data_IF_111874034777
#
_entry.id   IF_111874034777
#
_cell.length_a   1.000
_cell.length_b   1.000
_cell.length_c   1.000
_cell.angle_alpha   90.00
_cell.angle_beta   90.00
_cell.angle_gamma   90.00
#
_symmetry.space_group_name_H-M   'P 1'
#
loop_
_entity.id
_entity.type
_entity.pdbx_description
1 polymer ?
#
# COMPACT_ATOMS: atom_id res chain seq x y z
N UNK A 1 82.00 -43.78 -18.35
CA UNK A 1 81.04 -42.50 -18.77
C UNK A 1 79.67 -42.99 -17.95
N UNK A 2 79.41 -42.07 -16.87
CA UNK A 2 78.78 -42.51 -15.64
C UNK A 2 77.63 -41.53 -15.56
N UNK A 3 76.47 -41.57 -16.23
CA UNK A 3 74.85 -40.97 -16.04
C UNK A 3 74.87 -40.50 -14.47
N UNK A 4 75.03 -39.20 -14.12
CA UNK A 4 74.68 -38.12 -13.39
C UNK A 4 73.12 -38.21 -12.99
N UNK A 5 72.00 -39.41 -12.27
CA UNK A 5 70.83 -39.09 -12.36
C UNK A 5 70.43 -37.69 -11.61
N UNK A 6 69.69 -37.04 -11.86
CA UNK A 6 69.40 -35.31 -11.78
C UNK A 6 67.60 -35.89 -10.73
N UNK A 7 67.90 -35.96 -10.12
CA UNK A 7 66.59 -35.94 -9.06
C UNK A 7 65.37 -34.65 -8.91
N UNK A 8 64.36 -34.79 -9.04
CA UNK A 8 63.24 -34.23 -9.20
C UNK A 8 63.06 -33.39 -7.84
N UNK A 9 63.31 -31.83 -7.76
CA UNK A 9 63.05 -31.37 -6.80
C UNK A 9 61.50 -30.91 -6.40
N UNK A 10 61.46 -31.80 -5.50
CA UNK A 10 60.16 -31.34 -4.45
C UNK A 10 60.28 -29.83 -4.01
N UNK A 11 58.91 -29.29 -5.42
CA UNK A 11 58.45 -28.17 -4.72
C UNK A 11 57.79 -28.18 -3.79
N UNK A 12 58.00 -27.44 -2.91
CA UNK A 12 57.29 -27.36 -1.41
C UNK A 12 55.84 -26.84 -1.68
N UNK A 13 54.77 -27.47 -1.40
CA UNK A 13 53.07 -26.78 -1.50
C UNK A 13 53.39 -25.34 -0.76
N UNK A 14 53.01 -24.51 -1.15
CA UNK A 14 52.98 -23.32 0.01
C UNK A 14 51.66 -23.57 0.92
N UNK A 15 52.37 -22.98 2.19
CA UNK A 15 51.35 -23.29 3.63
C UNK A 15 50.71 -22.76 3.72
N UNK A 16 49.24 -23.90 4.00
CA UNK A 16 48.02 -23.38 4.02
C UNK A 16 47.50 -22.20 4.61
N UNK A 17 46.79 -20.94 4.06
CA UNK A 17 46.08 -20.48 4.45
C UNK A 17 45.32 -20.15 5.23
N UNK A 18 45.59 -19.88 7.00
CA UNK A 18 44.89 -20.11 8.02
C UNK A 18 43.39 -19.53 7.46
N UNK A 19 41.85 -20.63 8.05
CA UNK A 19 41.26 -20.19 7.62
C UNK A 19 40.84 -18.57 8.86
N UNK A 20 40.93 -17.61 7.86
CA UNK A 20 39.93 -16.33 8.49
C UNK A 20 38.88 -16.66 9.10
N UNK A 21 39.01 -16.60 10.61
CA UNK A 21 37.43 -16.57 11.36
C UNK A 21 37.00 -15.19 11.58
N UNK A 22 36.53 -15.44 10.34
CA UNK A 22 35.64 -14.00 10.03
C UNK A 22 34.36 -13.86 11.13
N UNK A 23 34.63 -13.00 12.16
CA UNK A 23 33.54 -12.65 12.92
C UNK A 23 32.15 -11.87 12.53
N UNK A 24 32.23 -11.66 11.75
CA UNK A 24 31.25 -10.89 10.78
C UNK A 24 30.23 -11.53 10.05
N UNK A 25 30.12 -13.07 9.88
CA UNK A 25 29.00 -13.95 9.33
C UNK A 25 28.10 -13.80 10.57
N UNK A 26 28.51 -13.67 11.73
CA UNK A 26 27.97 -14.50 12.78
C UNK A 26 26.54 -13.46 13.38
N UNK A 27 27.00 -12.05 13.33
CA UNK A 27 26.51 -10.87 13.31
C UNK A 27 25.32 -10.85 12.35
N UNK A 28 26.14 -10.96 11.45
CA UNK A 28 25.07 -10.82 9.71
C UNK A 28 23.77 -12.34 9.79
N UNK A 29 24.45 -13.48 10.30
CA UNK A 29 23.15 -14.65 9.76
C UNK A 29 22.23 -14.60 11.08
N UNK A 30 22.63 -13.51 12.31
CA UNK A 30 21.43 -13.13 13.52
C UNK A 30 20.55 -12.13 12.89
N UNK A 31 20.84 -11.25 12.54
CA UNK A 31 20.39 -9.59 11.59
C UNK A 31 19.28 -10.26 10.72
N UNK A 32 19.83 -11.18 10.30
CA UNK A 32 19.35 -11.66 8.76
C UNK A 32 18.02 -12.83 8.70
N UNK A 33 18.61 -13.77 9.86
CA UNK A 33 17.30 -13.96 10.86
C UNK A 33 16.18 -14.36 11.32
N UNK A 34 15.20 -15.09 11.06
CA UNK A 34 13.57 -14.56 11.01
C UNK A 34 13.50 -13.53 12.98
N UNK A 35 14.26 -13.84 13.68
CA UNK A 35 14.55 -13.10 14.79
C UNK A 35 14.62 -11.72 14.54
N UNK A 36 16.16 -11.46 13.77
CA UNK A 36 16.60 -9.63 13.05
C UNK A 36 15.84 -8.93 12.71
N UNK A 37 14.43 -9.66 11.13
CA UNK A 37 13.59 -9.22 10.71
C UNK A 37 12.32 -9.00 11.69
N UNK A 38 11.93 -9.33 13.14
CA UNK A 38 11.12 -9.10 13.55
C UNK A 38 11.78 -7.82 15.15
N UNK A 39 12.86 -7.88 15.18
CA UNK A 39 13.72 -7.31 16.00
C UNK A 39 13.52 -5.92 15.00
N UNK A 40 14.41 -5.81 14.11
CA UNK A 40 14.04 -4.44 12.80
C UNK A 40 12.72 -3.90 12.29
N UNK A 41 11.87 -4.45 12.88
CA UNK A 41 10.46 -3.81 12.77
C UNK A 41 9.56 -3.60 13.90
N UNK A 42 10.24 -4.04 15.18
CA UNK A 42 9.90 -3.10 16.32
C UNK A 42 10.15 -2.04 16.71
N UNK A 43 11.71 -2.26 16.00
CA UNK A 43 12.93 -1.11 16.01
C UNK A 43 11.98 0.17 14.97
N UNK A 44 11.88 -0.21 13.77
CA UNK A 44 11.20 0.37 12.94
C UNK A 44 9.45 1.41 13.49
N UNK A 45 9.14 0.31 14.26
CA UNK A 45 7.40 0.92 14.70
C UNK A 45 7.36 1.85 15.88
N UNK A 46 8.80 1.33 17.08
CA UNK A 46 9.24 2.18 17.91
C UNK A 46 9.33 3.32 17.57
N UNK A 47 10.61 3.59 16.83
CA UNK A 47 11.00 4.67 16.46
C UNK A 47 10.39 5.73 16.02
N UNK A 48 9.25 5.30 14.85
CA UNK A 48 8.78 5.88 14.19
C UNK A 48 7.29 6.48 15.18
N UNK A 49 6.82 5.76 16.15
CA UNK A 49 6.20 6.16 16.56
C UNK A 49 6.59 7.25 17.82
N UNK A 50 7.66 7.35 18.52
CA UNK A 50 8.31 8.10 19.33
C UNK A 50 8.43 9.49 18.43
N UNK A 51 9.07 9.55 17.32
CA UNK A 51 9.09 10.61 16.08
C UNK A 51 8.18 11.92 16.60
N UNK A 52 7.18 11.94 16.38
CA UNK A 52 6.02 12.96 16.63
C UNK A 52 6.25 13.57 18.14
N UNK A 53 6.55 12.75 19.15
CA UNK A 53 6.69 12.73 20.47
C UNK A 53 7.56 13.89 20.37
N UNK A 54 8.91 13.65 20.07
CA UNK A 54 10.27 14.58 19.82
C UNK A 54 10.40 15.41 19.05
N UNK A 55 9.72 15.46 17.63
CA UNK A 55 9.34 16.59 16.84
C UNK A 55 7.77 17.02 17.15
N UNK A 56 7.26 17.84 17.29
CA UNK A 56 5.80 18.88 17.54
C UNK A 56 5.66 19.54 16.23
N UNK A 57 6.36 19.89 15.58
CA UNK A 57 6.20 20.52 14.32
C UNK A 57 5.18 19.98 13.56
N UNK A 58 4.03 20.28 13.20
CA UNK A 58 2.83 20.19 12.24
C UNK A 58 3.10 19.32 11.16
N UNK A 59 4.25 20.20 10.23
CA UNK A 59 4.96 20.45 8.92
C UNK A 59 5.75 19.00 9.01
N UNK A 60 6.36 18.50 9.53
CA UNK A 60 7.39 17.47 9.91
C UNK A 60 6.49 16.18 9.84
N UNK A 61 5.23 16.41 11.05
CA UNK A 61 4.39 15.21 11.10
C UNK A 61 3.46 14.96 9.92
N UNK A 62 3.13 15.63 9.07
CA UNK A 62 2.47 16.10 7.42
C UNK A 62 3.61 15.10 6.62
N UNK A 63 5.11 15.84 6.55
CA UNK A 63 5.70 15.16 5.71
C UNK A 63 5.82 13.50 5.98
N UNK A 64 5.77 13.28 7.41
CA UNK A 64 5.91 12.06 7.46
C UNK A 64 4.78 10.99 6.92
N UNK A 65 3.95 11.84 7.50
CA UNK A 65 2.27 10.59 7.21
C UNK A 65 2.41 10.88 5.50
N UNK A 66 2.59 11.81 4.49
CA UNK A 66 2.55 11.70 2.65
C UNK A 66 3.96 10.21 2.78
N UNK A 67 4.74 10.73 3.45
CA UNK A 67 6.05 9.63 3.78
C UNK A 67 5.62 8.67 3.22
N UNK A 68 5.07 8.10 4.53
CA UNK A 68 4.15 6.99 5.28
C UNK A 68 3.27 6.12 3.93
N UNK A 69 2.23 6.97 3.26
CA UNK A 69 1.91 6.76 2.62
C UNK A 69 2.36 6.26 1.29
N UNK A 70 3.07 7.04 0.52
CA UNK A 70 4.06 6.69 -0.38
C UNK A 70 4.94 5.62 -0.14
N UNK A 71 5.67 5.09 0.74
CA UNK A 71 6.38 3.96 1.64
C UNK A 71 5.07 2.54 1.72
N UNK A 72 3.61 3.01 2.14
CA UNK A 72 2.76 1.79 1.66
C UNK A 72 2.61 1.47 0.50
N UNK A 73 2.71 2.63 -0.83
CA UNK A 73 2.22 2.50 -1.88
C UNK A 73 3.38 1.49 -2.51
N UNK A 74 4.76 1.79 -1.92
CA UNK A 74 6.18 1.31 -2.70
C UNK A 74 6.17 -0.56 -2.01
N UNK A 75 5.54 -0.75 -0.64
CA UNK A 75 5.38 -1.66 -0.01
C UNK A 75 4.39 -2.70 -0.81
N UNK A 76 3.32 -1.99 -1.27
CA UNK A 76 2.32 -2.60 -2.42
C UNK A 76 2.73 -3.11 -3.79
N UNK A 77 3.63 -2.26 -4.30
CA UNK A 77 4.33 -2.50 -6.00
C UNK A 77 5.41 -3.48 -5.32
N UNK A 78 6.01 -3.64 -4.73
CA UNK A 78 7.22 -4.66 -4.08
C UNK A 78 6.45 -6.21 -3.57
N UNK A 79 5.22 -6.06 -2.65
CA UNK A 79 4.65 -7.43 -2.84
C UNK A 79 3.84 -7.71 -4.41
N UNK A 80 3.43 -6.88 -4.84
CA UNK A 80 2.90 -7.53 -6.21
C UNK A 80 4.05 -7.90 -7.18
N UNK A 81 5.06 -7.45 -7.38
CA UNK A 81 6.26 -8.00 -8.06
C UNK A 81 6.77 -8.89 -8.15
N UNK A 82 7.55 -9.38 -6.56
CA UNK A 82 7.39 -10.33 -5.72
C UNK A 82 6.88 -11.40 -5.96
N UNK A 83 5.83 -11.44 -6.15
CA UNK A 83 4.83 -12.62 -6.40
C UNK A 83 4.40 -13.04 -7.99
N UNK A 84 4.29 -11.52 -8.78
CA UNK A 84 4.30 -12.15 -10.34
C UNK A 84 5.18 -12.47 -10.77
N UNK A 85 6.48 -11.98 -10.35
CA UNK A 85 7.22 -11.64 -11.04
C UNK A 85 7.60 -11.28 -12.35
N UNK A 86 6.69 -10.34 -12.69
CA UNK A 86 6.72 -9.16 -13.57
C UNK A 86 6.43 -8.07 -13.27
N UNK A 87 7.07 -6.79 -14.10
CA UNK A 87 6.83 -5.55 -13.70
C UNK A 87 5.39 -5.18 -13.68
N UNK A 88 4.81 -4.54 -12.72
CA UNK A 88 3.45 -3.94 -12.85
C UNK A 88 3.46 -2.10 -12.86
N UNK A 89 3.09 -1.71 -13.76
CA UNK A 89 2.48 -0.49 -14.10
C UNK A 89 1.38 0.07 -14.20
N UNK A 90 0.71 -0.85 -13.69
CA UNK A 90 -0.76 -0.20 -13.61
C UNK A 90 -1.49 -0.22 -11.64
N UNK A 91 -0.11 -0.52 -11.58
CA UNK A 91 -0.66 -0.56 -9.71
C UNK A 91 -0.92 0.88 -9.49
N UNK A 92 -0.40 1.79 -10.06
CA UNK A 92 -1.35 3.32 -9.71
C UNK A 92 -2.97 3.55 -9.82
N UNK A 93 -3.23 2.78 -10.64
CA UNK A 93 -4.63 2.59 -11.05
C UNK A 93 -5.23 2.03 -10.24
N UNK A 94 -4.85 0.83 -9.46
CA UNK A 94 -6.01 0.16 -8.45
C UNK A 94 -5.92 1.22 -7.20
N UNK A 95 -4.90 1.93 -6.56
CA UNK A 95 -4.91 2.67 -5.77
C UNK A 95 -5.68 3.75 -5.70
N UNK A 96 -5.62 4.32 -7.55
CA UNK A 96 -6.41 5.53 -7.49
C UNK A 96 -8.07 4.71 -7.57
N UNK A 97 -8.66 3.73 -8.05
CA UNK A 97 -9.80 3.14 -7.89
C UNK A 97 -10.05 3.20 -6.53
N UNK A 98 -9.39 2.42 -5.41
CA UNK A 98 -10.02 1.90 -4.34
C UNK A 98 -9.71 3.71 -3.40
N UNK A 99 -9.05 4.55 -3.90
CA UNK A 99 -9.16 6.05 -2.94
C UNK A 99 -10.30 6.70 -3.66
N UNK A 100 -10.37 6.28 -4.91
CA UNK A 100 -12.11 7.25 -5.50
C UNK A 100 -13.07 6.80 -5.04
N UNK A 101 -13.11 5.51 -4.65
CA UNK A 101 -14.29 4.90 -4.18
C UNK A 101 -14.46 5.31 -2.66
N UNK A 102 -13.96 5.16 -1.69
CA UNK A 102 -13.68 5.89 -0.76
C UNK A 102 -14.58 7.66 -0.90
N UNK A 103 -14.11 8.18 -1.49
CA UNK A 103 -13.79 9.43 -1.77
C UNK A 103 -15.39 9.65 -2.64
N UNK A 104 -15.79 8.64 -3.31
CA UNK A 104 -17.54 9.17 -4.11
C UNK A 104 -18.15 9.03 -2.89
N UNK A 105 -17.96 7.48 -2.06
CA UNK A 105 -19.11 7.28 -1.47
C UNK A 105 -19.04 8.46 -0.21
N UNK A 106 -18.14 8.59 0.50
CA UNK A 106 -17.84 9.10 1.88
C UNK A 106 -18.42 11.06 1.51
N UNK A 107 -18.39 10.97 0.30
CA UNK A 107 -18.49 12.47 -0.25
C UNK A 107 -20.33 13.04 -0.53
N UNK A 108 -20.64 14.42 -1.30
CA UNK A 108 -21.82 14.55 -1.29
C UNK A 108 -21.82 14.12 -2.94
N UNK A 109 -20.94 13.51 -3.44
CA UNK A 109 -21.15 13.05 -5.03
C UNK A 109 -22.07 12.12 -5.68
N UNK A 110 -22.31 11.50 -4.88
CA UNK A 110 -23.69 9.77 -5.70
C UNK A 110 -24.73 10.28 -4.28
N UNK A 111 -25.85 10.99 -4.40
CA UNK A 111 -27.06 11.02 -3.53
C UNK A 111 -28.18 10.65 -4.64
N UNK A 112 -28.64 9.26 -4.30
CA UNK A 112 -29.24 8.82 -4.70
C UNK A 112 -30.68 9.28 -4.04
N UNK A 113 -32.00 9.40 -5.30
CA UNK A 113 -33.45 9.38 -4.34
C UNK A 113 -33.76 8.70 -3.79
N UNK A 114 -33.91 9.21 -2.25
CA UNK A 114 -34.78 8.13 -1.15
C UNK A 114 -36.05 7.28 -1.38
N UNK A 115 -35.86 6.33 -1.44
CA UNK A 115 -37.26 5.11 -1.37
C UNK A 115 -36.90 4.40 -0.62
N UNK A 116 -38.12 3.27 -0.34
CA UNK A 116 -38.19 2.15 0.29
C UNK A 116 -37.09 1.36 0.50
N UNK A 117 -36.42 1.06 -0.63
CA UNK A 117 -34.87 -0.22 -0.44
C UNK A 117 -34.07 0.74 0.55
N UNK A 118 -33.92 1.99 0.92
CA UNK A 118 -32.58 2.67 1.06
C UNK A 118 -33.13 2.38 3.11
N UNK A 119 -34.58 1.47 3.41
CA UNK A 119 -34.65 2.14 4.90
C UNK A 119 -33.91 0.95 5.77
N UNK A 120 -34.13 -0.35 5.31
CA UNK A 120 -32.85 -1.15 6.08
C UNK A 120 -31.16 -1.11 6.01
N UNK A 121 -30.53 0.10 5.34
CA UNK A 121 -29.67 0.41 5.48
C UNK A 121 -29.37 1.65 6.23
N UNK A 122 -30.33 2.15 5.99
CA UNK A 122 -30.56 3.48 7.10
C UNK A 122 -30.09 2.64 9.02
N UNK A 123 -31.40 1.68 9.13
CA UNK A 123 -31.20 1.02 10.19
C UNK A 123 -29.96 0.54 10.90
N UNK A 124 -29.52 0.14 9.62
CA UNK A 124 -27.79 -0.33 9.74
C UNK A 124 -26.87 0.60 10.09
N UNK A 125 -27.05 1.61 9.73
CA UNK A 125 -26.16 2.85 9.67
C UNK A 125 -24.95 3.29 8.68
N UNK A 126 -25.48 2.84 7.35
CA UNK A 126 -24.46 2.43 6.33
C UNK A 126 -25.33 3.87 5.74
N UNK A 127 -25.98 4.52 5.50
CA UNK A 127 -27.26 5.55 4.80
C UNK A 127 -27.57 6.19 5.73
N UNK A 128 -27.39 7.78 5.51
CA UNK A 128 -28.27 8.60 6.18
C UNK A 128 -29.61 9.15 5.20
N UNK A 129 -30.45 9.47 5.43
CA UNK A 129 -31.81 10.27 5.00
C UNK A 129 -31.58 11.91 5.33
N UNK A 130 -31.60 12.26 4.05
CA UNK A 130 -31.44 13.92 4.07
C UNK A 130 -32.63 14.45 3.27
N UNK A 131 -33.27 15.09 4.92
CA UNK A 131 -34.59 15.46 4.14
C UNK A 131 -34.49 17.02 3.33
N UNK A 132 -35.03 17.42 1.91
CA UNK A 132 -34.76 18.50 1.44
C UNK A 132 -36.43 19.20 1.99
N UNK A 133 -36.21 20.49 2.06
CA UNK A 133 -37.86 21.53 1.81
C UNK A 133 -38.68 21.02 0.89
N UNK A 134 -37.90 21.21 -0.31
CA UNK A 134 -38.88 22.03 -1.47
C UNK A 134 -38.58 20.10 -2.47
N UNK A 135 -38.40 18.74 -2.15
CA UNK A 135 -38.20 18.07 -3.08
C UNK A 135 -37.99 16.74 -2.40
N UNK A 136 -38.29 15.30 -3.25
CA UNK A 136 -37.56 14.01 -2.72
C UNK A 136 -36.37 13.65 -2.09
N UNK A 137 -36.50 13.55 -0.73
CA UNK A 137 -34.96 13.44 -0.26
C UNK A 137 -33.89 12.73 -0.76
N UNK A 138 -32.81 13.23 -0.20
CA UNK A 138 -31.96 12.06 -0.71
C UNK A 138 -31.18 11.43 0.23
N UNK A 139 -30.24 10.44 0.05
CA UNK A 139 -29.31 9.39 0.31
C UNK A 139 -27.92 9.70 0.39
N UNK A 140 -27.36 9.94 1.96
CA UNK A 140 -26.04 10.12 2.23
C UNK A 140 -25.23 8.89 2.25
N UNK A 141 -24.21 8.36 2.11
CA UNK A 141 -24.03 6.65 2.79
C UNK A 141 -22.88 7.27 3.49
N UNK A 142 -23.13 7.01 4.81
CA UNK A 142 -22.57 7.06 6.11
C UNK A 142 -21.70 6.35 6.35
N UNK A 143 -21.17 5.22 5.81
CA UNK A 143 -20.34 4.03 5.63
C UNK A 143 -18.83 4.45 6.39
N UNK A 144 -18.43 3.85 7.88
CA UNK A 144 -17.04 3.96 7.91
C UNK A 144 -16.10 4.05 7.42
N UNK A 145 -14.84 4.89 7.20
CA UNK A 145 -13.61 4.34 6.70
C UNK A 145 -13.07 3.11 7.09
N UNK A 146 -13.39 2.59 7.84
CA UNK A 146 -12.51 0.98 8.08
C UNK A 146 -13.60 0.14 7.33
N UNK A 147 -14.12 0.28 7.76
CA UNK A 147 -15.40 -0.66 6.79
C UNK A 147 -15.37 -0.23 4.82
N UNK A 148 -15.17 0.78 4.48
CA UNK A 148 -15.05 1.01 3.30
C UNK A 148 -13.73 0.48 2.57
N UNK A 149 -12.33 0.74 3.80
CA UNK A 149 -11.29 -0.24 3.20
C UNK A 149 -11.41 -1.36 2.62
N UNK A 150 -11.73 -2.43 3.62
CA UNK A 150 -11.84 -3.49 2.67
C UNK A 150 -13.03 -3.74 1.33
N UNK A 151 -14.20 -2.41 1.48
CA UNK A 151 -15.09 -2.89 0.31
C UNK A 151 -13.85 -2.08 -1.01
N UNK A 152 -13.43 -0.92 -1.11
CA UNK A 152 -12.49 -0.24 -1.76
C UNK A 152 -11.25 -1.73 -2.39
N UNK A 153 -11.09 -2.16 -1.23
CA UNK A 153 -10.49 -3.56 -1.98
C UNK A 153 -11.00 -4.73 -3.08
N UNK A 154 -12.22 -4.92 -2.36
CA UNK A 154 -12.83 -5.06 -3.38
C UNK A 154 -13.36 -5.14 -4.39
N UNK A 155 -13.23 -3.51 -4.62
CA UNK A 155 -13.91 -2.87 -5.80
C UNK A 155 -12.84 -2.66 -6.73
N UNK A 156 -11.55 -2.12 -6.08
CA UNK A 156 -10.26 -2.70 -6.54
C UNK A 156 -10.13 -4.19 -7.57
N UNK A 157 -10.52 -5.00 -6.31
CA UNK A 157 -10.11 -6.34 -7.17
C UNK A 157 -11.19 -6.64 -8.13
N UNK A 158 -12.48 -5.55 -8.21
CA UNK A 158 -13.29 -6.45 -9.34
C UNK A 158 -12.58 -5.66 -10.61
N UNK A 159 -11.99 -4.54 -10.64
CA UNK A 159 -11.82 -3.67 -11.77
C UNK A 159 -10.65 -4.91 -11.92
N UNK A 160 -9.92 -5.31 -11.23
CA UNK A 160 -8.83 -5.85 -11.43
C UNK A 160 -9.09 -7.40 -12.21
N UNK A 161 -9.60 -8.21 -11.57
CA UNK A 161 -10.67 -9.07 -12.30
C UNK A 161 -10.78 -8.76 -14.33
N UNK A 162 -11.74 -7.64 -14.09
CA UNK A 162 -13.05 -7.28 -15.17
C UNK A 162 -11.39 -6.82 -16.18
N UNK A 163 -10.05 -6.16 -15.55
CA UNK A 163 -9.53 -5.90 -17.04
C UNK A 163 -8.04 -6.99 -16.93
N UNK A 164 -7.83 -7.31 -15.97
CA UNK A 164 -6.64 -8.00 -15.78
C UNK A 164 -7.19 -10.18 -16.49
N UNK A 165 -8.04 -10.15 -16.85
CA UNK A 165 -8.70 -11.45 -17.38
C UNK A 165 -8.45 -11.66 -18.70
N UNK A 166 -8.82 -10.76 -19.71
CA UNK A 166 -8.43 -10.55 -20.99
C UNK A 166 -6.95 -10.42 -21.16
N UNK A 167 -6.49 -9.76 -20.27
CA UNK A 167 -4.61 -9.42 -20.39
C UNK A 167 -4.09 -10.57 -20.17
N UNK A 168 -4.66 -12.01 -19.49
CA UNK A 168 -3.40 -12.93 -19.11
C UNK A 168 -3.06 -13.87 -20.45
N UNK A 169 -3.50 -13.23 -21.68
CA UNK A 169 -3.36 -13.60 -22.64
C UNK A 169 -2.30 -13.21 -23.23
N UNK A 170 -1.62 -12.44 -23.06
CA UNK A 170 -0.47 -11.78 -23.38
C UNK A 170 1.11 -11.94 -23.17
N UNK A 171 1.71 -11.71 -23.67
CA UNK A 171 3.13 -12.04 -22.48
C UNK A 171 4.36 -11.18 -22.91
N UNK A 172 4.91 -11.04 -21.79
CA UNK A 172 5.83 -10.12 -22.16
C UNK A 172 5.81 -8.73 -22.27
N UNK A 173 6.19 -8.56 -22.90
CA UNK A 173 6.55 -6.62 -23.38
C UNK A 173 5.06 -6.11 -23.77
N UNK A 174 4.37 -7.11 -24.21
CA UNK A 174 2.15 -7.04 -24.15
C UNK A 174 1.70 -6.55 -23.32
N UNK A 175 2.06 -7.60 -21.93
CA UNK A 175 1.05 -7.36 -20.88
C UNK A 175 2.15 -5.89 -20.02
N UNK A 176 3.23 -5.49 -19.97
CA UNK A 176 3.40 -4.55 -19.99
C UNK A 176 2.83 -3.00 -20.28
N UNK A 177 2.86 -2.84 -21.65
CA UNK A 177 2.51 -2.08 -22.67
C UNK A 177 0.65 -1.77 -21.78
N UNK A 178 0.16 -3.04 -21.71
CA UNK A 178 -1.38 -3.17 -21.09
C UNK A 178 -1.36 -2.25 -19.49
N UNK A 179 -0.55 -2.61 -18.70
CA UNK A 179 -0.32 -1.94 -17.21
C UNK A 179 -0.39 -0.68 -17.11
N UNK A 180 0.95 0.09 -18.09
CA UNK A 180 1.14 1.42 -18.27
C UNK A 180 -0.13 2.00 -18.92
N UNK A 181 -0.85 1.50 -19.95
CA UNK A 181 -2.32 1.94 -20.59
C UNK A 181 -3.18 2.19 -19.30
N UNK A 182 -3.48 1.21 -18.49
CA UNK A 182 -4.86 0.96 -17.83
C UNK A 182 -4.00 1.98 -16.51
N UNK A 183 -2.86 2.12 -16.03
CA UNK A 183 -2.24 3.18 -15.36
C UNK A 183 -3.00 4.38 -15.50
N UNK A 184 -2.71 4.81 -16.84
CA UNK A 184 -2.84 6.57 -17.47
C UNK A 184 -4.29 6.27 -17.77
N UNK A 185 -5.21 5.11 -18.48
CA UNK A 185 -6.46 5.60 -18.64
C UNK A 185 -7.20 6.35 -17.22
N UNK A 186 -7.07 5.54 -15.99
CA UNK A 186 -7.94 5.78 -15.38
C UNK A 186 -8.01 6.84 -14.11
N UNK A 187 -6.83 7.55 -14.15
CA UNK A 187 -6.60 9.23 -14.51
C UNK A 187 -7.39 10.12 -15.11
N UNK A 188 -7.37 9.54 -16.38
CA UNK A 188 -7.96 10.06 -17.31
C UNK A 188 -9.43 9.97 -17.53
N UNK A 189 -9.74 9.28 -17.17
CA UNK A 189 -10.93 8.71 -16.74
C UNK A 189 -11.80 9.70 -15.76
N UNK A 190 -10.78 9.55 -14.94
CA UNK A 190 -11.56 9.91 -13.42
C UNK A 190 -11.25 11.79 -13.90
N UNK A 191 -10.70 12.36 -14.48
CA UNK A 191 -10.56 14.08 -14.74
C UNK A 191 -11.78 14.27 -15.94
N UNK A 192 -12.36 13.23 -16.70
CA UNK A 192 -13.35 13.33 -17.76
C UNK A 192 -14.38 12.81 -17.33
N UNK A 193 -14.86 12.63 -15.88
CA UNK A 193 -15.83 12.68 -15.38
C UNK A 193 -16.56 13.26 -14.59
N UNK A 194 -17.12 14.27 -14.65
CA UNK A 194 -16.91 15.62 -13.75
C UNK A 194 -18.42 15.81 -13.32
N UNK A 195 -19.53 14.72 -13.55
CA UNK A 195 -21.18 14.00 -12.45
C UNK A 195 -20.82 13.14 -11.03
N UNK A 196 -19.72 12.57 -11.42
CA UNK A 196 -18.79 11.75 -10.75
C UNK A 196 -17.58 11.98 -9.52
N UNK A 197 -16.64 12.78 -10.55
CA UNK A 197 -15.63 12.98 -9.40
C UNK A 197 -15.14 14.52 -9.31
N UNK A 198 -16.49 15.31 -9.84
CA UNK A 198 -15.67 16.80 -9.97
C UNK A 198 -14.60 17.28 -11.06
N UNK A 199 -14.32 15.85 -11.91
CA UNK A 199 -13.03 16.54 -12.47
C UNK A 199 -12.11 16.58 -12.56
N UNK A 200 -11.19 17.70 -13.04
CA UNK A 200 -9.94 18.38 -12.53
C UNK A 200 -9.94 19.00 -11.52
N UNK A 201 -10.92 19.54 -10.77
CA UNK A 201 -11.47 19.86 -9.50
C UNK A 201 -11.45 18.93 -7.86
N UNK A 202 -11.86 17.58 -8.78
CA UNK A 202 -11.75 16.98 -7.61
C UNK A 202 -12.84 16.70 -6.48
N UNK A 203 -13.01 15.58 -5.42
CA UNK A 203 -14.00 15.26 -4.68
C UNK A 203 -13.53 16.17 -3.37
N UNK A 204 -14.92 17.28 -3.18
CA UNK A 204 -15.06 18.40 -2.06
C UNK A 204 -16.13 17.04 -0.60
N UNK A 205 -16.01 17.64 0.26
CA UNK A 205 -16.15 17.24 1.39
C UNK A 205 -16.37 15.68 1.70
N UNK A 206 -15.13 15.08 1.12
CA UNK A 206 -14.39 13.87 1.98
C UNK A 206 -14.75 13.53 3.13
N UNK A 207 -15.38 12.23 3.98
CA UNK A 207 -15.41 12.46 5.67
C UNK A 207 -14.37 11.90 6.27
N UNK A 208 -13.76 12.43 7.06
CA UNK A 208 -12.59 12.29 7.49
C UNK A 208 -12.89 10.74 8.37
N UNK A 209 -11.79 10.01 8.36
CA UNK A 209 -11.99 8.87 9.62
C UNK A 209 -12.48 9.04 11.00
N UNK A 210 -12.88 8.64 11.72
CA UNK A 210 -13.49 8.64 13.03
C UNK A 210 -12.83 7.61 13.60
N UNK A 211 -12.01 7.04 14.79
CA UNK A 211 -11.86 6.00 15.41
C UNK A 211 -12.04 6.34 17.29
N UNK A 212 -12.95 5.15 17.88
CA UNK A 212 -13.91 5.44 19.68
C UNK A 212 -14.67 6.87 19.30
N UNK A 213 -15.02 7.39 18.68
CA UNK A 213 -15.65 8.87 18.44
C UNK A 213 -14.78 9.79 18.92
N UNK A 214 -13.57 9.58 18.14
CA UNK A 214 -12.64 10.80 18.11
C UNK A 214 -12.55 11.10 16.73
N UNK A 215 -13.05 12.04 15.74
CA UNK A 215 -12.49 12.43 14.33
C UNK A 215 -11.22 13.00 14.24
N UNK A 216 -10.34 12.50 12.86
CA UNK A 216 -9.07 12.82 12.54
C UNK A 216 -9.46 13.86 12.42
N UNK A 217 -10.30 14.51 11.44
CA UNK A 217 -10.60 15.93 10.86
C UNK A 217 -9.37 15.90 9.87
N UNK A 218 -8.57 17.63 9.64
CA UNK A 218 -7.42 17.41 8.81
C UNK A 218 -6.70 17.49 9.58
N UNK A 219 -6.39 16.78 10.68
CA UNK A 219 -4.86 16.87 11.74
C UNK A 219 -3.92 15.73 11.23
N UNK A 220 -2.90 16.47 10.96
CA UNK A 220 -1.62 15.17 9.73
C UNK A 220 -1.72 13.97 11.20
N UNK A 221 -1.57 14.05 12.50
CA UNK A 221 -0.86 13.22 13.83
C UNK A 221 -1.78 11.76 13.48
N UNK A 222 -3.00 11.85 13.28
CA UNK A 222 -3.76 10.57 13.17
C UNK A 222 -3.67 9.71 12.12
N UNK A 223 -3.38 10.50 10.93
CA UNK A 223 -2.62 10.14 9.54
C UNK A 223 -1.83 9.30 9.63
N UNK A 224 -0.66 10.30 10.37
CA UNK A 224 0.35 9.49 10.54
C UNK A 224 0.83 7.93 11.60
N UNK A 225 0.57 8.21 12.76
CA UNK A 225 0.01 6.85 13.38
C UNK A 225 -0.40 5.74 12.29
N UNK A 226 -1.75 6.20 11.63
CA UNK A 226 -2.56 4.64 10.77
C UNK A 226 -1.45 4.57 9.60
N UNK A 227 -0.55 5.50 8.73
CA UNK A 227 -0.01 5.22 8.06
C UNK A 227 1.38 4.26 8.45
N UNK A 228 1.96 4.75 9.59
CA UNK A 228 2.90 3.74 10.55
C UNK A 228 2.32 2.56 10.60
N UNK A 229 1.10 2.12 11.45
CA UNK A 229 0.37 0.98 11.50
C UNK A 229 -0.09 0.02 10.55
N UNK A 230 -0.45 0.60 9.11
CA UNK A 230 -0.57 0.02 7.84
C UNK A 230 0.93 -0.49 7.30
N UNK A 231 1.92 0.48 7.02
CA UNK A 231 3.33 0.46 6.67
C UNK A 231 3.95 -1.00 7.29
N UNK A 232 3.67 -0.84 8.80
CA UNK A 232 3.86 -2.13 9.79
C UNK A 232 3.25 -3.22 9.46
N UNK A 233 1.85 -3.23 9.22
CA UNK A 233 0.87 -4.26 9.23
C UNK A 233 1.10 -4.87 7.68
N UNK A 234 1.80 -4.13 6.37
CA UNK A 234 2.36 -4.90 5.39
C UNK A 234 3.39 -5.39 5.20
N UNK A 235 4.65 -4.53 5.97
CA UNK A 235 5.47 -5.57 6.34
C UNK A 235 5.57 -7.07 6.85
N UNK A 236 4.86 -6.91 7.75
CA UNK A 236 4.43 -8.11 8.66
C UNK A 236 3.97 -9.28 7.51
N UNK A 237 2.89 -8.91 6.91
CA UNK A 237 2.54 -9.47 5.82
C UNK A 237 3.26 -10.33 4.67
N UNK A 238 3.93 -9.29 4.28
CA UNK A 238 5.34 -9.24 3.67
C UNK A 238 6.52 -10.17 3.78
N UNK A 239 6.74 -10.44 5.48
CA UNK A 239 7.28 -11.27 6.10
C UNK A 239 6.71 -12.49 6.18
N UNK A 240 5.49 -12.82 5.99
CA UNK A 240 4.49 -14.26 6.54
C UNK A 240 4.48 -14.82 4.79
N UNK A 241 4.32 -14.14 3.63
CA UNK A 241 4.20 -14.78 2.79
C UNK A 241 5.34 -15.18 2.15
N UNK A 242 6.42 -14.71 3.05
CA UNK A 242 8.08 -15.17 1.92
C UNK A 242 8.25 -16.97 3.16
N UNK A 243 7.69 -16.95 4.21
CA UNK A 243 7.94 -18.20 4.65
C UNK A 243 6.72 -19.44 4.60
#
# INVERSE_FOLDING_TARGET
>A
MTETQLQPSETAAPPAMGRETSFIPAIWNRATGIAGRRGFLIAFLVIGALLPLIDRNEGDIDAGANALAYAILALGLNIVVGFAGLLDLGYAAFFAIGAYAYGIFSSYQVQPEWWGFWEPFQWLGLVQHMTSPDGPGTVHFTVSFWLMLPISALIAAFFGVLFGAPTLRLKGDYLAIVTLGFGEIVPIVARNVPYLTNGAAGLNGVASPTLFGYSFGVQSLPFYYLGLALAGLLIIISLRLKN
#
